data_IF_779268363741
#
_entry.id   IF_779268363741
#
_cell.length_a   1.000
_cell.length_b   1.000
_cell.length_c   1.000
_cell.angle_alpha   90.00
_cell.angle_beta   90.00
_cell.angle_gamma   90.00
#
_symmetry.space_group_name_H-M   'P 1'
#
loop_
_entity.id
_entity.type
_entity.pdbx_description
1 polymer ?
#
# COMPACT_ATOMS: atom_id res chain seq x y z
N UNK A 1 -51.11 19.89 -41.01
CA UNK A 1 -51.05 19.87 -39.24
C UNK A 1 -50.84 18.31 -38.89
N UNK A 2 -49.56 17.47 -39.07
CA UNK A 2 -49.27 16.30 -37.88
C UNK A 2 -47.94 16.81 -38.00
N UNK A 3 -47.51 17.97 -37.76
CA UNK A 3 -45.37 17.71 -38.05
C UNK A 3 -45.81 18.50 -36.70
N UNK A 4 -47.01 19.37 -36.40
CA UNK A 4 -46.73 20.14 -34.80
C UNK A 4 -46.37 19.34 -33.62
N UNK A 5 -47.47 18.34 -33.77
CA UNK A 5 -47.54 16.57 -32.66
C UNK A 5 -46.26 16.49 -32.28
N UNK A 6 -45.11 16.10 -33.22
CA UNK A 6 -44.19 15.18 -33.09
C UNK A 6 -43.02 16.19 -33.06
N UNK A 7 -43.33 17.51 -33.23
CA UNK A 7 -42.19 18.56 -32.81
C UNK A 7 -42.31 18.83 -31.44
N UNK A 8 -43.53 19.32 -30.61
CA UNK A 8 -43.60 19.42 -29.39
C UNK A 8 -43.28 18.00 -28.63
N UNK A 9 -43.29 16.76 -29.06
CA UNK A 9 -42.56 15.13 -28.50
C UNK A 9 -41.33 15.44 -28.47
N UNK A 10 -40.98 15.92 -29.29
CA UNK A 10 -39.27 15.52 -29.56
C UNK A 10 -38.80 17.28 -28.23
N UNK A 11 -39.25 18.23 -28.71
CA UNK A 11 -38.62 19.06 -27.51
C UNK A 11 -39.23 18.66 -26.10
N UNK A 12 -40.25 18.54 -25.56
CA UNK A 12 -40.73 17.38 -24.48
C UNK A 12 -39.31 16.59 -24.21
N UNK A 13 -38.96 15.65 -24.67
CA UNK A 13 -38.19 15.07 -24.25
C UNK A 13 -36.91 15.29 -24.28
N UNK A 14 -36.02 15.72 -24.96
CA UNK A 14 -34.92 16.86 -24.76
C UNK A 14 -34.85 17.87 -23.48
N UNK A 15 -36.28 18.30 -23.34
CA UNK A 15 -36.03 19.11 -21.92
C UNK A 15 -35.93 18.01 -20.48
N UNK A 16 -36.50 16.44 -20.63
CA UNK A 16 -36.70 15.86 -19.28
C UNK A 16 -35.29 15.51 -19.69
N UNK A 17 -34.42 14.72 -20.62
CA UNK A 17 -33.24 14.42 -20.90
C UNK A 17 -32.22 15.51 -20.12
N UNK A 18 -32.37 16.52 -20.22
CA UNK A 18 -31.78 17.79 -19.78
C UNK A 18 -31.70 18.09 -18.00
N UNK A 19 -33.25 17.69 -17.97
CA UNK A 19 -33.16 17.48 -16.35
C UNK A 19 -32.85 16.52 -15.19
N UNK A 20 -33.01 15.23 -15.84
CA UNK A 20 -32.92 14.21 -15.16
C UNK A 20 -31.28 14.13 -15.51
N UNK A 21 -30.10 14.76 -16.26
CA UNK A 21 -29.05 14.94 -16.30
C UNK A 21 -28.41 15.52 -15.96
N UNK A 22 -28.67 16.42 -15.40
CA UNK A 22 -28.23 17.99 -14.46
C UNK A 22 -28.53 17.83 -12.38
N UNK A 23 -29.07 16.72 -12.31
CA UNK A 23 -29.05 15.50 -10.82
C UNK A 23 -27.24 15.27 -10.86
N UNK A 24 -26.33 16.08 -11.01
CA UNK A 24 -24.60 15.42 -10.26
C UNK A 24 -25.09 15.61 -8.86
N UNK A 25 -24.41 13.83 -8.40
CA UNK A 25 -24.52 13.54 -6.66
C UNK A 25 -24.01 14.61 -6.50
N UNK A 26 -24.89 15.29 -4.71
CA UNK A 26 -24.61 16.38 -4.31
C UNK A 26 -23.64 15.77 -3.51
N UNK A 27 -22.29 16.92 -4.02
CA UNK A 27 -21.45 16.98 -3.00
C UNK A 27 -20.82 16.13 -1.36
N UNK A 28 -21.36 15.03 -1.44
CA UNK A 28 -21.73 14.52 0.18
C UNK A 28 -20.26 15.11 0.72
N UNK A 29 -20.26 16.27 1.55
CA UNK A 29 -19.28 16.35 2.57
C UNK A 29 -18.51 14.91 2.98
N UNK A 30 -17.35 14.93 2.66
CA UNK A 30 -16.73 13.38 2.88
C UNK A 30 -16.24 14.39 4.24
N UNK A 31 -16.47 12.61 5.38
CA UNK A 31 -16.24 12.93 6.53
C UNK A 31 -14.60 13.56 6.85
N UNK A 32 -14.32 14.08 7.43
CA UNK A 32 -12.49 14.24 7.17
C UNK A 32 -11.81 13.44 8.54
N UNK A 33 -12.55 12.32 8.34
CA UNK A 33 -12.18 10.60 9.02
C UNK A 33 -12.36 9.87 7.70
N UNK A 34 -11.54 8.62 8.40
CA UNK A 34 -11.80 7.52 7.44
C UNK A 34 -12.35 6.85 8.24
N UNK A 35 -13.37 6.42 6.74
CA UNK A 35 -14.46 5.10 7.17
C UNK A 35 -13.91 3.57 7.39
N UNK A 36 -14.86 2.59 8.55
CA UNK A 36 -13.95 1.26 8.24
C UNK A 36 -14.05 0.76 7.17
N UNK A 37 -15.05 0.88 6.76
CA UNK A 37 -15.04 0.58 5.45
C UNK A 37 -13.42 0.96 4.35
N UNK A 38 -13.21 1.80 4.63
CA UNK A 38 -11.69 2.61 4.06
C UNK A 38 -10.58 1.95 4.52
N UNK A 39 -10.71 1.80 6.17
CA UNK A 39 -9.46 1.60 6.29
C UNK A 39 -9.23 -0.19 6.20
N UNK A 40 -10.74 -0.81 5.90
CA UNK A 40 -10.60 -2.46 5.88
C UNK A 40 -9.85 -2.66 4.31
N UNK A 41 -10.09 -1.92 3.25
CA UNK A 41 -9.41 -1.98 2.05
C UNK A 41 -8.49 -1.07 1.80
N UNK A 42 -7.93 0.04 2.69
CA UNK A 42 -6.40 -0.30 2.89
C UNK A 42 -5.61 -1.72 3.61
N UNK A 43 -5.89 -2.02 4.77
CA UNK A 43 -5.39 -3.06 5.24
C UNK A 43 -5.35 -4.43 3.75
N UNK A 44 -6.13 -4.35 3.58
CA UNK A 44 -6.31 -5.68 2.50
C UNK A 44 -5.06 -5.76 1.63
N UNK A 45 -4.33 -4.53 1.46
CA UNK A 45 -2.82 -4.57 0.40
C UNK A 45 -2.20 -4.45 1.06
N UNK A 46 -1.94 -4.11 2.40
CA UNK A 46 -0.53 -3.52 3.13
C UNK A 46 -0.24 -4.79 3.39
N UNK A 47 -0.36 -6.27 3.74
CA UNK A 47 0.53 -7.49 3.47
C UNK A 47 1.92 -7.57 2.26
N UNK A 48 1.02 -7.35 1.28
CA UNK A 48 1.59 -7.53 -0.08
C UNK A 48 2.52 -6.37 -0.27
N UNK A 49 2.37 -4.98 0.18
CA UNK A 49 3.35 -3.96 0.04
C UNK A 49 4.68 -4.52 1.39
N UNK A 50 4.51 -4.77 2.70
CA UNK A 50 4.76 -5.41 3.43
C UNK A 50 5.83 -6.76 2.84
N UNK A 51 5.19 -7.44 2.44
CA UNK A 51 5.98 -8.52 1.45
C UNK A 51 7.30 -8.08 0.56
N UNK A 52 6.64 -7.08 -0.10
CA UNK A 52 7.79 -6.49 -1.32
C UNK A 52 8.36 -5.51 -0.25
N UNK A 53 8.41 -4.53 0.34
CA UNK A 53 9.56 -4.19 1.05
C UNK A 53 10.80 -5.38 1.87
N UNK A 54 10.01 -5.78 2.31
CA UNK A 54 11.24 -7.69 3.02
C UNK A 54 12.24 -7.97 1.49
N UNK A 55 11.49 -7.84 0.28
CA UNK A 55 12.28 -8.15 -0.82
C UNK A 55 13.10 -7.11 -1.55
N UNK A 56 13.29 -6.07 -0.66
CA UNK A 56 14.48 -4.80 -1.14
C UNK A 56 15.68 -5.32 -0.76
N UNK A 57 15.95 -5.63 0.11
CA UNK A 57 17.36 -6.55 0.48
C UNK A 57 18.03 -7.64 -0.68
N UNK A 58 16.94 -8.34 -1.17
CA UNK A 58 17.11 -9.44 -2.12
C UNK A 58 17.63 -8.80 -3.48
N UNK A 59 16.81 -8.04 -4.05
CA UNK A 59 17.13 -6.48 -4.80
C UNK A 59 18.32 -5.89 -5.09
N UNK A 60 19.06 -5.52 -3.72
CA UNK A 60 19.98 -4.99 -3.23
C UNK A 60 20.99 -5.51 -4.05
N UNK A 61 20.89 -7.07 -3.19
CA UNK A 61 22.12 -7.85 -3.42
C UNK A 61 22.42 -8.49 -4.93
N UNK A 62 21.30 -8.64 -5.64
CA UNK A 62 21.07 -8.78 -6.99
C UNK A 62 21.47 -7.93 -7.97
N UNK A 63 21.54 -6.30 -7.39
CA UNK A 63 22.26 -5.46 -7.84
C UNK A 63 23.91 -5.21 -7.64
N UNK A 64 23.90 -5.69 -6.36
CA UNK A 64 25.51 -5.49 -6.03
C UNK A 64 26.19 -7.00 -6.73
N UNK A 65 25.46 -7.90 -7.16
CA UNK A 65 26.20 -9.17 -7.97
C UNK A 65 25.59 -8.96 -9.59
N UNK A 66 25.53 -7.72 -9.66
CA UNK A 66 25.13 -8.13 -10.91
C UNK A 66 24.22 -8.78 -11.97
N UNK A 67 23.69 -9.51 -10.74
CA UNK A 67 22.14 -10.00 -11.40
C UNK A 67 21.33 -9.33 -12.50
N UNK A 68 21.52 -8.85 -13.44
CA UNK A 68 20.13 -8.35 -14.19
C UNK A 68 19.17 -8.85 -14.48
N UNK A 69 19.27 -10.07 -14.73
CA UNK A 69 18.15 -11.10 -15.45
C UNK A 69 16.97 -10.74 -14.04
N UNK A 70 17.72 -10.89 -12.55
CA UNK A 70 16.56 -11.41 -11.58
C UNK A 70 16.01 -9.93 -11.50
N UNK A 71 17.29 -8.63 -11.14
CA UNK A 71 16.42 -7.56 -10.71
C UNK A 71 15.42 -7.36 -11.79
N UNK A 72 15.68 -7.47 -13.08
CA UNK A 72 14.17 -7.30 -14.16
C UNK A 72 13.05 -8.11 -14.04
N UNK A 73 13.79 -9.48 -13.68
CA UNK A 73 11.93 -9.86 -13.22
C UNK A 73 11.76 -9.84 -11.85
N UNK A 74 12.45 -9.44 -10.82
CA UNK A 74 11.98 -8.44 -9.28
C UNK A 74 10.83 -7.26 -9.88
N UNK A 75 11.70 -6.91 -10.73
CA UNK A 75 11.03 -5.03 -11.22
C UNK A 75 9.52 -5.70 -11.70
N UNK A 76 9.63 -6.33 -12.83
CA UNK A 76 8.08 -6.71 -13.27
C UNK A 76 7.48 -7.73 -12.57
N UNK A 77 7.59 -8.68 -11.84
CA UNK A 77 6.66 -9.37 -10.85
C UNK A 77 6.54 -8.59 -9.77
N UNK A 78 6.87 -9.03 -8.81
CA UNK A 78 6.39 -8.52 -7.09
C UNK A 78 6.74 -7.27 -7.00
N UNK A 79 7.28 -6.55 -7.84
CA UNK A 79 7.46 -4.91 -7.42
C UNK A 79 6.64 -4.04 -8.07
N UNK A 80 6.28 -4.90 -9.18
CA UNK A 80 4.82 -4.38 -10.01
C UNK A 80 3.34 -4.59 -9.63
N UNK A 81 3.17 -5.97 -8.76
CA UNK A 81 2.02 -5.89 -8.16
C UNK A 81 2.45 -4.99 -6.85
N UNK A 82 3.47 -4.75 -5.87
CA UNK A 82 3.39 -4.07 -5.17
C UNK A 82 2.94 -2.57 -5.82
N UNK A 83 3.22 -2.02 -6.89
CA UNK A 83 2.92 -0.56 -7.43
C UNK A 83 1.61 -0.32 -7.12
N UNK A 84 0.88 -1.82 -8.03
CA UNK A 84 -0.30 -2.19 -8.52
C UNK A 84 -1.37 -1.66 -6.93
N UNK A 85 -0.67 -2.42 -5.77
CA UNK A 85 -1.61 -2.22 -4.38
C UNK A 85 -1.61 -1.08 -3.63
N UNK A 86 0.04 -0.01 -3.91
CA UNK A 86 -0.11 0.97 -3.32
C UNK A 86 -1.08 1.94 -4.21
N UNK A 87 -0.87 2.22 -5.78
CA UNK A 87 -2.37 2.61 -6.24
C UNK A 87 -3.65 2.46 -5.53
N UNK A 88 -3.95 0.85 -5.30
CA UNK A 88 -5.44 0.64 -4.55
C UNK A 88 -5.51 1.32 -3.21
N UNK A 89 -4.51 1.51 -2.57
CA UNK A 89 -4.44 1.91 -0.95
C UNK A 89 -4.84 3.54 -1.21
N UNK A 90 -3.96 4.07 -2.64
CA UNK A 90 -3.93 5.58 -2.37
C UNK A 90 -5.31 6.31 -3.02
N UNK A 91 -5.75 5.42 -3.52
CA UNK A 91 -8.00 5.83 -4.18
C UNK A 91 -8.65 5.61 -2.68
N UNK A 92 -8.01 5.03 -1.83
CA UNK A 92 -9.10 5.00 -0.77
C UNK A 92 -8.16 6.25 0.78
N UNK A 93 -7.26 6.57 0.20
CA UNK A 93 -7.52 7.64 1.18
C UNK A 93 -8.33 8.76 1.45
N UNK A 94 -7.78 9.81 2.16
CA UNK A 94 -8.73 10.93 2.44
C UNK A 94 -8.32 12.05 1.29
N UNK A 95 -8.99 12.80 0.51
CA UNK A 95 -8.79 13.52 -0.25
C UNK A 95 -7.53 14.68 -0.34
N UNK A 96 -7.09 14.80 1.15
CA UNK A 96 -5.97 16.11 1.67
C UNK A 96 -4.51 14.96 1.45
N UNK A 97 -4.73 13.20 1.79
CA UNK A 97 -3.30 12.98 1.58
C UNK A 97 -3.38 11.89 0.19
N UNK A 98 -4.31 11.88 -0.47
CA UNK A 98 -3.91 11.27 -1.68
C UNK A 98 -3.67 12.18 -3.23
N UNK A 99 -3.29 13.13 -2.85
CA UNK A 99 -2.25 13.81 -3.66
C UNK A 99 -0.51 13.81 -3.22
N UNK A 100 -0.02 13.59 -2.08
CA UNK A 100 0.57 13.17 -1.80
C UNK A 100 1.24 11.92 -2.00
N UNK A 101 0.32 11.15 -1.33
CA UNK A 101 0.25 9.92 -2.25
C UNK A 101 0.77 9.18 -3.40
N UNK A 102 -0.37 9.50 -3.81
CA UNK A 102 -0.22 9.61 -5.69
C UNK A 102 0.87 9.95 -5.99
N UNK A 103 1.60 10.96 -5.70
CA UNK A 103 3.33 11.62 -6.05
C UNK A 103 4.21 10.41 -6.01
N UNK A 104 4.24 10.31 -4.60
CA UNK A 104 5.13 9.03 -3.90
C UNK A 104 5.24 7.75 -4.63
N UNK A 105 3.63 7.37 -4.69
CA UNK A 105 3.88 6.16 -5.76
C UNK A 105 4.10 6.29 -7.70
N UNK A 106 4.22 7.91 -8.15
CA UNK A 106 4.69 7.84 -8.60
C UNK A 106 6.56 7.69 -8.86
N UNK A 107 7.00 8.25 -7.75
CA UNK A 107 8.30 8.93 -8.04
C UNK A 107 8.58 7.05 -7.89
N UNK A 108 8.25 6.49 -6.84
CA UNK A 108 8.87 5.19 -6.51
C UNK A 108 8.69 4.08 -7.89
N UNK A 109 7.81 3.86 -8.21
CA UNK A 109 7.22 3.73 -10.01
C UNK A 109 8.61 4.35 -10.81
N UNK A 110 8.71 5.48 -10.87
CA UNK A 110 9.73 5.83 -11.45
C UNK A 110 11.23 5.33 -11.33
N UNK A 111 11.97 5.27 -9.97
CA UNK A 111 12.92 4.76 -9.76
C UNK A 111 13.19 3.57 -9.80
N UNK A 112 11.80 2.71 -9.50
CA UNK A 112 11.95 1.33 -10.69
C UNK A 112 12.53 1.08 -11.92
N UNK A 113 11.96 1.84 -12.75
CA UNK A 113 12.28 2.49 -13.93
C UNK A 113 13.67 2.52 -14.43
N UNK A 114 13.98 3.62 -13.47
CA UNK A 114 15.69 3.74 -13.07
C UNK A 114 16.30 2.26 -13.04
N UNK A 115 15.88 1.39 -11.98
CA UNK A 115 16.85 0.57 -12.00
C UNK A 115 17.01 -0.72 -12.88
N UNK A 116 15.50 -1.07 -13.91
CA UNK A 116 15.41 -1.87 -15.18
C UNK A 116 16.20 -1.14 -16.12
N UNK A 117 16.52 0.34 -16.53
CA UNK A 117 16.78 0.79 -17.45
C UNK A 117 18.97 1.08 -16.84
N UNK A 118 19.04 0.86 -15.95
CA UNK A 118 20.42 0.91 -15.34
C UNK A 118 20.73 -0.64 -15.77
N UNK A 119 20.01 -1.66 -15.05
CA UNK A 119 20.34 -3.15 -15.85
C UNK A 119 20.17 -3.24 -17.29
N UNK A 120 19.39 -2.91 -18.06
CA UNK A 120 19.72 -2.87 -19.41
C UNK A 120 20.98 -2.24 -19.81
N UNK A 121 21.41 -1.09 -19.13
CA UNK A 121 22.77 -0.47 -19.42
C UNK A 121 24.19 -1.39 -18.64
N UNK A 122 23.70 -2.28 -18.00
CA UNK A 122 24.74 -2.72 -16.93
C UNK A 122 25.91 -1.73 -15.73
N UNK A 123 25.12 -0.69 -15.83
CA UNK A 123 25.21 0.52 -14.64
C UNK A 123 25.03 -0.12 -13.53
N UNK A 124 25.93 -0.77 -12.71
CA UNK A 124 25.45 -0.70 -11.16
C UNK A 124 25.64 0.80 -10.34
N UNK A 125 26.08 1.90 -10.79
CA UNK A 125 25.98 2.82 -9.75
C UNK A 125 24.51 3.52 -10.23
N UNK A 126 24.29 3.69 -11.50
CA UNK A 126 22.94 4.09 -11.45
C UNK A 126 21.73 3.45 -11.03
N UNK A 127 21.65 1.67 -10.85
CA UNK A 127 20.65 1.58 -10.28
C UNK A 127 21.09 1.20 -9.20
N UNK A 128 21.81 1.14 -8.27
CA UNK A 128 21.83 1.66 -6.61
C UNK A 128 21.74 3.14 -6.38
N UNK A 129 21.96 4.18 -7.55
CA UNK A 129 21.32 5.59 -6.91
C UNK A 129 19.66 4.95 -6.77
N UNK A 130 19.12 4.68 -8.14
CA UNK A 130 17.81 4.72 -7.88
C UNK A 130 17.18 3.69 -6.94
N UNK A 131 17.72 2.42 -6.83
CA UNK A 131 17.22 1.70 -5.45
C UNK A 131 17.55 2.46 -4.54
N UNK A 132 18.29 3.33 -3.84
CA UNK A 132 18.41 4.25 -2.68
C UNK A 132 16.95 5.29 -2.30
N UNK A 133 17.14 5.58 -3.69
CA UNK A 133 15.59 6.68 -4.07
C UNK A 133 14.48 5.41 -3.67
N UNK A 134 14.12 4.75 -4.57
CA UNK A 134 12.82 3.96 -4.18
C UNK A 134 12.75 3.36 -2.79
N UNK A 135 13.61 2.93 -2.13
CA UNK A 135 14.17 2.75 -0.79
C UNK A 135 13.49 4.21 -0.29
N UNK A 136 13.93 5.17 0.07
CA UNK A 136 13.39 6.54 0.54
C UNK A 136 12.09 7.14 0.02
N UNK A 137 11.67 6.73 -0.91
CA UNK A 137 10.38 7.08 -1.54
C UNK A 137 9.25 6.34 -0.71
N UNK A 138 9.18 4.31 -0.68
CA UNK A 138 8.79 3.48 -0.35
C UNK A 138 8.39 3.93 1.43
N UNK A 139 9.51 4.71 2.29
CA UNK A 139 9.70 4.88 3.55
C UNK A 139 8.82 5.60 3.79
N UNK A 140 8.62 7.07 3.01
CA UNK A 140 7.79 7.96 2.94
C UNK A 140 6.52 7.86 2.72
N UNK A 141 6.46 6.71 1.76
CA UNK A 141 4.97 6.45 1.42
C UNK A 141 4.36 5.25 2.89
N UNK A 142 5.11 4.76 3.27
CA UNK A 142 4.64 4.43 4.76
C UNK A 142 4.16 4.83 5.61
N UNK A 143 5.20 6.01 5.77
CA UNK A 143 5.37 7.28 6.78
C UNK A 143 3.62 7.50 6.50
N UNK A 144 3.19 7.80 5.06
CA UNK A 144 2.05 8.70 5.00
C UNK A 144 0.60 7.67 5.58
N UNK A 145 0.82 6.83 5.86
CA UNK A 145 -0.49 5.73 6.09
C UNK A 145 -1.13 6.03 7.19
N UNK A 146 -2.26 6.36 7.08
CA UNK A 146 -3.16 6.58 8.74
C UNK A 146 -2.34 5.65 9.55
N UNK A 147 -2.07 6.38 10.58
CA UNK A 147 -2.18 5.05 12.03
C UNK A 147 -3.51 4.44 12.02
N UNK A 148 -3.39 3.05 12.28
CA UNK A 148 -4.64 2.50 12.29
C UNK A 148 -4.75 2.27 13.86
N UNK A 149 -6.20 2.71 14.25
CA UNK A 149 -6.45 2.08 15.85
C UNK A 149 -5.89 0.59 16.17
N UNK A 150 -6.18 -0.02 15.10
CA UNK A 150 -5.56 -1.59 15.42
C UNK A 150 -4.23 -1.47 15.32
N UNK A 151 -3.37 -0.84 15.37
CA UNK A 151 -1.84 -1.04 15.65
C UNK A 151 -1.34 -0.76 17.20
N UNK A 152 -2.41 -0.20 17.42
CA UNK A 152 -2.24 0.66 19.21
C UNK A 152 -3.22 -0.24 20.17
N UNK A 153 -3.90 -0.99 19.11
CA UNK A 153 -4.37 -2.45 20.15
C UNK A 153 -3.69 -3.99 19.71
N UNK A 154 -2.93 -3.64 19.29
CA UNK A 154 -1.90 -4.61 18.77
C UNK A 154 -0.66 -4.81 19.74
N UNK A 155 -0.17 -3.66 19.86
CA UNK A 155 0.62 -2.86 20.63
C UNK A 155 0.30 -3.29 22.56
N UNK A 156 -0.59 -3.23 22.75
CA UNK A 156 -0.67 -3.82 23.87
C UNK A 156 -1.17 -5.51 23.93
N UNK A 157 -1.41 -6.21 22.89
CA UNK A 157 -1.73 -7.40 23.29
C UNK A 157 -0.13 -8.07 22.83
N UNK A 158 1.04 -7.94 22.88
CA UNK A 158 2.53 -8.63 23.14
C UNK A 158 2.04 -8.79 24.67
N UNK A 159 1.55 -10.31 25.22
CA UNK A 159 1.90 -10.97 26.31
C UNK A 159 3.18 -10.01 26.92
N UNK A 160 3.33 -9.39 28.04
CA UNK A 160 4.23 -9.11 28.80
C UNK A 160 5.44 -10.08 28.97
N UNK A 161 6.62 -9.56 28.61
CA UNK A 161 7.70 -10.56 28.29
C UNK A 161 8.19 -11.18 30.30
N UNK A 162 7.36 -10.13 30.68
CA UNK A 162 7.15 -10.14 32.39
C UNK A 162 6.19 -11.73 32.77
N UNK A 163 5.05 -12.02 31.97
CA UNK A 163 3.85 -12.76 32.49
C UNK A 163 4.96 -14.26 31.85
N UNK A 164 5.23 -14.42 30.59
CA UNK A 164 6.55 -15.52 30.11
C UNK A 164 7.86 -15.63 30.60
N UNK A 165 7.95 -15.08 31.55
CA UNK A 165 9.25 -14.66 32.81
C UNK A 165 8.88 -15.74 34.35
N UNK A 166 7.51 -14.87 34.34
CA UNK A 166 6.74 -16.18 35.73
C UNK A 166 6.58 -17.25 34.60
N UNK A 167 5.88 -17.70 34.14
CA UNK A 167 5.75 -19.40 33.47
C UNK A 167 7.18 -19.81 33.16
N UNK A 168 8.40 -19.44 32.58
CA UNK A 168 9.40 -20.19 33.02
C UNK A 168 10.27 -20.54 33.98
N UNK A 169 9.91 -19.05 35.10
CA UNK A 169 10.45 -19.51 36.45
C UNK A 169 9.94 -20.95 37.27
N UNK A 170 8.37 -21.03 37.07
CA UNK A 170 7.95 -22.49 37.62
C UNK A 170 8.12 -22.88 37.04
N UNK A 171 8.47 -23.26 35.67
CA UNK A 171 8.99 -24.48 35.21
C UNK A 171 10.71 -25.25 35.35
N UNK A 172 11.46 -24.00 35.58
CA UNK A 172 12.85 -24.04 36.45
C UNK A 172 12.29 -24.47 37.25
N UNK A 173 12.01 -23.96 38.59
CA UNK A 173 11.49 -24.55 40.22
C UNK A 173 10.98 -25.69 40.15
N UNK A 174 10.13 -26.38 39.19
CA UNK A 174 9.93 -27.62 39.17
C UNK A 174 10.50 -28.97 38.72
N UNK A 175 12.13 -28.05 38.10
CA UNK A 175 12.43 -29.26 37.27
C UNK A 175 14.22 -29.74 37.89
N UNK A 176 13.76 -28.57 38.98
CA UNK A 176 15.45 -28.78 40.37
C UNK A 176 14.70 -29.26 41.58
N UNK A 177 13.39 -29.71 41.62
CA UNK A 177 12.91 -30.26 42.79
C UNK A 177 13.12 -31.64 42.73
N UNK A 178 12.44 -32.21 41.44
CA UNK A 178 13.08 -33.76 40.86
C UNK A 178 14.32 -34.47 40.78
N UNK A 179 15.48 -33.55 41.36
CA UNK A 179 16.80 -33.73 41.14
C UNK A 179 17.53 -33.95 42.76
N UNK A 180 17.14 -34.50 43.18
CA UNK A 180 17.82 -35.34 44.47
C UNK A 180 18.26 -36.77 44.80
N UNK A 181 19.14 -37.39 44.98
CA UNK A 181 19.70 -38.40 44.77
C UNK A 181 19.11 -39.58 45.18
N UNK A 182 18.84 -40.91 45.10
CA UNK A 182 19.10 -42.16 45.76
C UNK A 182 20.22 -42.98 45.15
#
# INVERSE_FOLDING_TARGET
MFRFRALLSCLFACVAFVLVSCGGPSAVSVPPTYTDAQLQQIQQYLPEIQSAYQRLDALNAAIQNRNWQEIRSTIRGPFGSMIQDMKYVTTHLLPSDRTAAVKISRDIFQDFIGIDQAAIENNVDGALQSFDAAVRDLEKFIAQLPEMPVAAAAAEDTVSVDELLDELKEVEEATEASAEPA
#
